data_IF_765610082424
#
_entry.id   IF_765610082424
#
_cell.length_a   1.000
_cell.length_b   1.000
_cell.length_c   1.000
_cell.angle_alpha   90.00
_cell.angle_beta   90.00
_cell.angle_gamma   90.00
#
_symmetry.space_group_name_H-M   'P 1'
#
loop_
_entity.id
_entity.type
_entity.pdbx_description
1 polymer ?
#
# COMPACT_ATOMS: atom_id res chain seq x y z
N UNK A 1 16.45 8.80 20.41
CA UNK A 1 16.61 7.34 20.86
C UNK A 1 15.66 6.70 20.85
N UNK A 2 14.46 6.51 21.58
CA UNK A 2 12.77 6.10 21.93
C UNK A 2 12.54 5.56 20.20
N UNK A 3 12.36 6.60 19.48
CA UNK A 3 12.33 6.90 18.17
C UNK A 3 13.14 6.32 16.66
N UNK A 4 14.21 6.30 17.07
CA UNK A 4 15.45 5.47 16.50
C UNK A 4 15.17 4.09 16.44
N UNK A 5 15.32 3.38 17.69
CA UNK A 5 14.83 2.39 18.37
C UNK A 5 13.57 1.40 17.43
N UNK A 6 12.60 2.29 17.52
CA UNK A 6 11.70 1.79 17.24
C UNK A 6 11.62 1.51 15.39
N UNK A 7 12.26 2.57 14.84
CA UNK A 7 12.55 2.28 13.19
C UNK A 7 13.34 1.55 13.16
N UNK A 8 14.57 1.14 13.90
CA UNK A 8 15.43 -0.07 13.94
C UNK A 8 14.55 -1.56 13.97
N UNK A 9 13.85 -1.42 14.26
CA UNK A 9 13.15 -2.77 14.58
C UNK A 9 12.24 -2.93 13.56
N UNK A 10 11.73 -1.84 13.26
CA UNK A 10 10.69 -1.39 11.69
C UNK A 10 11.32 -2.20 10.67
N UNK A 11 12.66 -1.88 10.30
CA UNK A 11 13.30 -1.76 9.28
C UNK A 11 13.63 -3.55 9.36
N UNK A 12 14.36 -4.57 10.34
CA UNK A 12 14.46 -5.34 11.34
C UNK A 12 13.68 -6.83 10.22
N UNK A 13 12.12 -6.50 11.09
CA UNK A 13 10.91 -7.03 10.31
C UNK A 13 10.46 -7.14 8.72
N UNK A 14 11.28 -5.79 8.31
CA UNK A 14 10.66 -5.38 7.03
C UNK A 14 11.31 -6.60 6.56
N UNK A 15 12.62 -6.21 6.46
CA UNK A 15 14.22 -6.96 6.10
C UNK A 15 13.70 -8.75 5.73
N UNK A 16 13.41 -9.04 7.52
CA UNK A 16 13.22 -10.73 7.63
C UNK A 16 11.45 -10.68 6.89
N UNK A 17 11.16 -10.13 6.57
CA UNK A 17 9.67 -10.65 5.96
C UNK A 17 9.51 -10.54 4.26
N UNK A 18 10.58 -9.63 4.12
CA UNK A 18 11.24 -9.48 2.70
C UNK A 18 11.64 -10.66 1.82
N UNK A 19 12.52 -11.41 2.80
CA UNK A 19 12.86 -12.78 2.36
C UNK A 19 11.84 -13.96 2.61
N UNK A 20 11.44 -14.21 4.19
CA UNK A 20 10.60 -15.15 4.50
C UNK A 20 9.36 -15.06 4.64
N UNK A 21 8.66 -13.85 4.10
CA UNK A 21 7.03 -13.67 4.20
C UNK A 21 6.73 -13.48 5.74
N UNK A 22 5.98 -13.09 6.17
CA UNK A 22 5.75 -11.91 6.91
C UNK A 22 5.32 -12.82 8.19
N UNK A 23 4.11 -14.14 8.03
CA UNK A 23 4.05 -15.06 8.83
C UNK A 23 5.22 -15.96 9.46
N UNK A 24 6.47 -16.59 8.74
CA UNK A 24 7.38 -16.66 9.21
C UNK A 24 8.53 -15.62 10.09
N UNK A 25 7.96 -14.87 10.29
CA UNK A 25 9.15 -13.90 10.88
C UNK A 25 8.56 -14.27 12.54
N UNK A 26 9.42 -14.38 13.86
CA UNK A 26 9.07 -14.41 14.81
C UNK A 26 9.69 -13.33 15.72
N UNK A 27 9.26 -12.67 16.90
CA UNK A 27 9.78 -11.93 17.87
C UNK A 27 11.33 -12.13 18.05
N UNK A 28 11.37 -13.59 18.06
CA UNK A 28 13.09 -13.88 18.79
C UNK A 28 14.15 -13.80 17.79
N UNK A 29 13.28 -14.05 16.14
CA UNK A 29 14.29 -13.51 15.19
C UNK A 29 14.44 -12.06 14.67
N UNK A 30 13.82 -11.12 15.00
CA UNK A 30 14.00 -9.70 14.98
C UNK A 30 14.90 -9.28 16.00
N UNK A 31 14.83 -10.14 17.29
CA UNK A 31 16.08 -9.47 18.63
C UNK A 31 17.30 -10.05 18.00
N UNK A 32 17.42 -11.44 17.54
CA UNK A 32 18.82 -11.88 17.16
C UNK A 32 19.17 -10.91 16.21
N UNK A 33 18.20 -10.68 14.96
CA UNK A 33 18.65 -9.52 13.60
C UNK A 33 19.27 -8.49 14.38
N UNK A 34 18.57 -8.07 15.17
CA UNK A 34 19.31 -6.48 16.03
C UNK A 34 19.88 -6.64 17.59
N UNK A 35 20.72 -8.00 17.46
CA UNK A 35 21.46 -7.98 18.75
C UNK A 35 21.13 -7.39 20.08
N UNK A 36 19.62 -7.85 20.18
CA UNK A 36 19.50 -6.88 21.55
C UNK A 36 18.07 -8.12 22.11
N UNK A 37 18.19 -8.07 23.46
CA UNK A 37 17.54 -8.75 24.61
C UNK A 37 16.03 -8.21 24.34
N UNK A 38 16.11 -9.74 24.28
CA UNK A 38 14.39 -9.87 24.37
C UNK A 38 13.42 -8.93 25.34
N UNK A 39 13.55 -8.34 26.31
CA UNK A 39 12.58 -7.43 27.44
C UNK A 39 12.67 -6.24 25.98
N UNK A 40 13.84 -5.86 26.09
CA UNK A 40 14.11 -4.53 25.23
C UNK A 40 13.28 -4.45 23.90
N UNK A 41 13.18 -5.68 23.01
CA UNK A 41 12.12 -5.25 22.06
C UNK A 41 10.68 -5.62 22.61
N UNK A 42 10.48 -5.89 23.88
CA UNK A 42 8.91 -5.58 24.51
C UNK A 42 8.66 -4.54 25.12
N UNK A 43 9.29 -3.54 25.15
CA UNK A 43 9.51 -2.16 25.66
C UNK A 43 8.98 -1.47 24.59
N UNK A 44 9.09 -1.71 23.78
CA UNK A 44 8.69 -1.10 22.44
C UNK A 44 7.09 -1.88 21.58
N UNK A 45 7.47 -3.11 21.63
CA UNK A 45 6.02 -3.78 20.87
C UNK A 45 5.57 -4.70 21.71
N UNK A 46 4.90 -4.78 22.00
CA UNK A 46 4.27 -6.49 22.99
C UNK A 46 4.01 -7.16 21.52
N UNK A 47 3.45 -7.14 20.51
CA UNK A 47 3.92 -8.18 19.62
C UNK A 47 4.18 -8.28 18.10
N UNK A 48 4.13 -9.25 17.38
CA UNK A 48 4.91 -8.98 16.04
C UNK A 48 3.75 -8.10 14.95
N UNK A 49 2.04 -8.02 15.82
CA UNK A 49 1.19 -7.38 14.81
C UNK A 49 1.11 -5.95 14.97
N UNK A 50 1.80 -5.68 16.27
CA UNK A 50 1.95 -4.41 16.79
C UNK A 50 3.31 -3.58 15.51
N UNK A 51 4.03 -4.68 15.81
CA UNK A 51 5.35 -4.27 14.40
C UNK A 51 4.75 -3.86 12.80
N UNK A 52 3.89 -4.82 13.18
CA UNK A 52 3.51 -4.89 11.23
C UNK A 52 3.00 -3.70 11.35
N UNK A 53 1.99 -3.15 12.19
CA UNK A 53 0.84 -2.17 12.16
C UNK A 53 1.70 -0.80 11.68
N UNK A 54 2.92 -0.76 12.51
CA UNK A 54 4.24 0.25 12.99
C UNK A 54 4.63 0.75 11.62
N UNK A 55 5.14 -0.51 11.10
CA UNK A 55 5.25 -0.78 9.80
C UNK A 55 4.98 -0.30 8.16
N UNK A 56 3.90 -0.31 8.37
CA UNK A 56 2.83 0.10 7.60
C UNK A 56 2.63 1.34 7.85
N UNK A 57 2.31 2.25 8.94
CA UNK A 57 2.41 3.62 9.09
C UNK A 57 3.54 4.04 8.75
N UNK A 58 4.68 4.16 9.12
CA UNK A 58 5.91 4.30 9.17
C UNK A 58 5.97 4.66 7.31
N UNK A 59 5.63 3.58 6.60
CA UNK A 59 6.41 3.50 5.50
C UNK A 59 5.34 4.45 4.45
N UNK A 60 3.88 3.97 4.54
CA UNK A 60 2.82 5.49 4.74
C UNK A 60 3.32 6.58 4.35
N UNK A 61 3.70 7.16 5.69
CA UNK A 61 4.26 8.58 6.37
C UNK A 61 5.28 8.82 5.05
N UNK A 62 6.60 7.87 5.06
CA UNK A 62 7.47 8.26 4.40
C UNK A 62 6.98 8.59 2.62
N UNK A 63 6.29 7.60 2.45
CA UNK A 63 5.87 7.53 0.76
C UNK A 63 4.54 8.93 0.62
N UNK A 64 4.26 9.46 1.63
CA UNK A 64 3.57 10.50 1.51
C UNK A 64 4.29 12.17 1.13
N UNK A 65 5.58 12.11 2.21
CA UNK A 65 6.38 12.68 2.32
C UNK A 65 7.22 12.94 0.93
N UNK A 66 8.21 11.96 0.76
CA UNK A 66 8.49 11.86 -0.47
C UNK A 66 7.58 12.45 -1.89
N UNK A 67 6.29 11.88 -1.45
CA UNK A 67 5.17 12.87 -3.09
C UNK A 67 4.96 14.05 -2.80
N UNK A 68 5.30 14.84 -1.59
CA UNK A 68 4.39 16.24 -1.28
C UNK A 68 3.11 15.78 -0.85
N UNK A 69 2.68 14.82 -1.01
CA UNK A 69 1.26 14.66 -0.73
C UNK A 69 0.65 15.11 0.82
N UNK A 70 0.85 15.95 2.02
CA UNK A 70 0.73 16.65 3.09
C UNK A 70 -0.59 17.97 2.32
N UNK A 71 -1.68 17.67 3.30
CA UNK A 71 -2.84 18.67 3.40
C UNK A 71 -3.20 19.06 2.09
N UNK A 72 -3.50 17.87 0.79
CA UNK A 72 -4.26 18.63 -0.24
C UNK A 72 -5.37 19.37 -0.25
N UNK A 73 -5.37 20.37 -0.57
CA UNK A 73 -6.34 21.89 -0.70
C UNK A 73 -6.85 21.18 -2.08
N UNK A 74 -8.06 20.13 -2.00
CA UNK A 74 -8.56 19.80 -3.39
C UNK A 74 -9.80 20.90 -4.20
N UNK A 75 -9.99 22.06 -3.17
CA UNK A 75 -10.31 23.46 -4.27
C UNK A 75 -9.19 23.80 -4.67
N UNK A 76 -8.34 24.20 -4.94
CA UNK A 76 -6.86 24.40 -5.48
C UNK A 76 -6.46 23.35 -6.56
N UNK A 77 -6.71 22.03 -5.88
CA UNK A 77 -6.00 21.04 -7.07
C UNK A 77 -7.16 21.19 -8.36
N UNK A 78 -8.31 21.38 -8.16
CA UNK A 78 -9.56 21.22 -9.07
C UNK A 78 -9.95 22.96 -9.67
N UNK A 79 -9.66 23.85 -8.84
CA UNK A 79 -9.75 25.14 -9.50
C UNK A 79 -9.37 25.32 -11.08
N UNK A 80 -7.88 25.03 -11.46
CA UNK A 80 -7.88 25.57 -12.52
C UNK A 80 -7.20 24.94 -13.65
N UNK A 81 -7.79 23.44 -13.26
CA UNK A 81 -7.20 22.36 -13.93
C UNK A 81 -8.68 21.49 -14.44
N UNK A 82 -9.07 20.84 -15.59
CA UNK A 82 -9.53 19.94 -16.46
C UNK A 82 -9.77 18.94 -15.48
N UNK A 83 -11.42 18.55 -15.58
CA UNK A 83 -11.68 17.42 -15.37
C UNK A 83 -10.39 16.16 -15.60
N UNK A 84 -10.20 16.03 -16.76
CA UNK A 84 -9.29 15.05 -17.44
C UNK A 84 -7.67 15.15 -16.59
N UNK A 85 -7.30 16.43 -16.28
CA UNK A 85 -6.42 16.36 -15.91
C UNK A 85 -5.76 16.47 -14.14
N UNK A 86 -7.54 16.92 -13.45
CA UNK A 86 -7.46 16.10 -12.26
C UNK A 86 -7.44 14.70 -12.28
N UNK A 87 -8.18 14.07 -12.56
CA UNK A 87 -8.37 12.38 -12.44
C UNK A 87 -7.19 12.08 -13.20
N UNK A 88 -6.55 12.36 -13.99
CA UNK A 88 -4.91 11.97 -14.34
C UNK A 88 -4.05 12.04 -13.16
N UNK A 89 -4.17 12.99 -12.60
CA UNK A 89 -3.13 13.45 -11.60
C UNK A 89 -3.53 12.41 -10.27
N UNK A 90 -4.55 12.43 -9.96
CA UNK A 90 -5.12 11.20 -9.16
C UNK A 90 -4.57 10.06 -9.09
N UNK A 91 -5.14 9.29 -10.10
CA UNK A 91 -4.45 7.98 -10.30
C UNK A 91 -3.14 7.69 -10.65
N UNK A 92 -2.20 9.01 -11.19
CA UNK A 92 -0.89 8.93 -11.50
C UNK A 92 0.22 9.08 -9.73
N UNK A 93 -0.64 9.65 -9.07
CA UNK A 93 -0.79 9.97 -7.92
C UNK A 93 -0.16 8.49 -6.96
N UNK A 94 -1.87 8.15 -7.01
CA UNK A 94 -2.04 6.92 -6.22
C UNK A 94 -1.13 5.42 -6.57
N UNK A 95 -1.08 5.59 -8.04
CA UNK A 95 -0.23 4.56 -8.53
C UNK A 95 1.60 5.11 -8.48
N UNK A 96 1.65 5.65 -8.57
CA UNK A 96 3.38 6.33 -7.52
C UNK A 96 3.54 6.24 -6.53
N UNK A 97 2.51 6.14 -5.35
CA UNK A 97 2.68 6.26 -4.07
C UNK A 97 2.49 4.30 -4.08
N UNK A 98 1.88 3.52 -4.80
CA UNK A 98 2.08 2.28 -4.44
C UNK A 98 2.74 1.38 -5.48
N UNK A 99 3.41 2.01 -5.91
CA UNK A 99 4.97 1.89 -6.80
C UNK A 99 6.37 1.97 -6.22
N UNK A 100 6.56 3.13 -5.39
CA UNK A 100 7.57 3.19 -4.19
C UNK A 100 8.03 1.80 -3.96
N UNK A 101 9.77 1.67 -3.89
CA UNK A 101 10.52 0.08 -3.41
C UNK A 101 9.85 -0.19 -2.57
N UNK A 102 9.90 0.60 -0.99
CA UNK A 102 9.30 0.09 -0.29
C UNK A 102 8.01 -0.16 0.20
N UNK A 103 6.75 0.68 -0.16
CA UNK A 103 5.76 0.24 -0.31
C UNK A 103 5.32 -1.20 -1.26
N UNK A 104 5.96 -0.82 -2.11
CA UNK A 104 5.65 -1.78 -3.07
C UNK A 104 5.87 -3.62 -2.66
N UNK A 105 7.10 -3.24 -1.93
CA UNK A 105 7.66 -4.72 -0.78
C UNK A 105 6.44 -5.27 -0.04
N UNK A 106 6.08 -4.02 0.49
CA UNK A 106 5.26 -3.77 1.90
C UNK A 106 4.16 -4.45 1.24
N UNK A 107 3.12 -3.89 0.43
CA UNK A 107 1.96 -4.59 -0.40
C UNK A 107 2.19 -5.68 -0.96
N UNK A 108 2.75 -6.17 -1.35
CA UNK A 108 3.08 -7.40 -1.46
C UNK A 108 3.50 -8.61 -0.37
N UNK A 109 4.09 -8.06 0.41
CA UNK A 109 4.14 -8.93 1.66
C UNK A 109 2.80 -9.21 2.38
N UNK A 110 1.96 -7.57 2.36
CA UNK A 110 0.66 -7.87 3.15
C UNK A 110 -0.66 -9.13 2.02
N UNK A 111 -0.70 -8.33 0.71
CA UNK A 111 -1.42 -8.59 -0.25
C UNK A 111 -1.19 -10.51 0.36
N UNK A 112 -0.04 -11.27 -0.23
CA UNK A 112 0.03 -12.53 -0.01
C UNK A 112 -0.48 -13.12 1.20
N UNK A 113 -0.55 -12.38 2.35
CA UNK A 113 -1.02 -12.86 3.44
C UNK A 113 -2.42 -12.70 4.16
N UNK A 114 -3.14 -11.64 3.39
CA UNK A 114 -4.31 -11.09 3.50
C UNK A 114 -5.75 -12.33 3.99
N UNK A 115 -5.69 -12.98 2.70
CA UNK A 115 -6.33 -14.35 3.31
C UNK A 115 -6.46 -15.18 4.43
N UNK A 116 -5.17 -15.17 4.91
CA UNK A 116 -4.99 -16.32 6.42
C UNK A 116 -4.59 -15.40 7.99
N UNK A 117 -4.29 -13.70 7.50
CA UNK A 117 -3.66 -12.92 8.25
C UNK A 117 -4.73 -11.88 8.57
N UNK A 118 -5.41 -12.10 9.72
CA UNK A 118 -6.78 -10.44 10.30
C UNK A 118 -5.87 -9.51 10.20
N UNK A 119 -4.27 -9.09 10.64
CA UNK A 119 -3.99 -7.94 10.37
C UNK A 119 -3.71 -7.79 9.34
N UNK A 120 -3.11 -8.15 8.57
CA UNK A 120 -2.96 -7.97 7.06
C UNK A 120 -4.17 -7.63 6.42
N UNK A 121 -5.51 -8.13 6.58
CA UNK A 121 -6.55 -8.41 6.29
C UNK A 121 -7.01 -6.36 6.24
N UNK A 122 -7.05 -6.54 7.96
CA UNK A 122 -7.19 -4.97 8.59
C UNK A 122 -6.09 -3.85 7.50
N UNK A 123 -4.99 -4.15 7.66
CA UNK A 123 -3.98 -3.33 6.82
C UNK A 123 -4.96 -2.75 5.70
N UNK A 124 -5.00 -3.75 4.63
CA UNK A 124 -5.35 -3.85 3.45
C UNK A 124 -7.26 -3.15 3.43
N UNK A 125 -7.90 -2.92 4.20
CA UNK A 125 -9.61 -2.48 4.54
C UNK A 125 -9.02 -1.35 4.64
N UNK A 126 -8.30 -0.59 5.93
CA UNK A 126 -7.79 0.40 5.91
C UNK A 126 -6.99 1.33 5.26
N UNK A 127 -6.53 1.31 4.31
CA UNK A 127 -5.77 1.12 3.06
C UNK A 127 -7.20 1.88 2.04
N UNK A 128 -7.93 0.73 1.50
CA UNK A 128 -8.99 1.08 0.69
C UNK A 128 -10.01 2.26 1.23
N UNK A 129 -10.26 2.34 2.60
CA UNK A 129 -11.19 3.18 2.95
C UNK A 129 -10.46 4.77 3.10
N UNK A 130 -9.09 4.67 3.30
CA UNK A 130 -8.41 6.12 3.13
C UNK A 130 -8.54 6.54 1.70
N UNK A 131 -8.00 5.84 1.19
CA UNK A 131 -8.51 6.19 -0.30
C UNK A 131 -9.34 6.34 -1.25
N UNK A 132 -10.50 5.75 -0.55
CA UNK A 132 -12.28 6.02 -0.84
C UNK A 132 -12.15 7.56 -0.10
N UNK A 133 -12.20 7.86 1.08
CA UNK A 133 -12.39 9.28 1.50
C UNK A 133 -11.22 10.31 0.56
N UNK A 134 -10.08 9.86 0.76
CA UNK A 134 -9.82 11.42 -0.27
C UNK A 134 -10.38 11.24 -1.98
N UNK A 135 -10.95 10.07 -2.27
CA UNK A 135 -11.56 10.22 -3.74
C UNK A 135 -13.00 11.24 -3.49
N UNK A 136 -13.61 10.74 -2.26
CA UNK A 136 -14.59 11.51 -2.17
C UNK A 136 -14.73 12.80 -1.76
N UNK A 137 -13.49 12.92 -1.15
CA UNK A 137 -13.64 14.74 -1.04
C UNK A 137 -12.40 14.91 -2.67
N UNK A 138 -11.92 14.35 -2.98
CA UNK A 138 -12.16 14.94 -4.52
C UNK A 138 -13.27 14.98 -6.04
N UNK A 139 -13.75 13.72 -5.40
CA UNK A 139 -14.99 14.56 -6.47
C UNK A 139 -16.46 15.44 -6.07
N UNK A 140 -16.42 15.45 -4.38
CA UNK A 140 -16.90 16.66 -4.06
C UNK A 140 -16.93 17.74 -4.83
N UNK A 141 -15.51 18.11 -4.58
CA UNK A 141 -14.54 19.41 -4.76
C UNK A 141 -14.80 19.30 -6.26
N UNK A 142 -14.96 18.43 -6.99
CA UNK A 142 -14.90 18.44 -9.18
C UNK A 142 -16.39 19.24 -8.75
N UNK A 143 -17.82 18.78 -7.90
CA UNK A 143 -18.38 19.02 -8.46
C UNK A 143 -19.46 20.44 -8.09
N UNK A 144 -18.71 20.95 -6.33
CA UNK A 144 -18.55 22.32 -6.01
C UNK A 144 -18.40 23.19 -7.49
N UNK A 145 -16.76 22.91 -7.92
CA UNK A 145 -16.36 23.46 -9.00
C UNK A 145 -17.18 23.29 -10.57
N UNK A 146 -18.43 22.97 -10.28
CA UNK A 146 -18.81 22.51 -11.84
C UNK A 146 -18.27 22.00 -12.61
N UNK A 147 -17.67 21.21 -12.72
CA UNK A 147 -16.34 19.92 -12.88
C UNK A 147 -17.01 18.70 -13.54
N UNK A 148 -17.76 18.24 -12.80
CA UNK A 148 -19.02 16.41 -12.89
C UNK A 148 -20.21 17.12 -12.43
N UNK A 149 -21.03 16.35 -13.19
CA UNK A 149 -22.70 16.02 -13.10
C UNK A 149 -23.03 15.03 -12.77
N UNK A 150 -22.91 14.77 -11.41
CA UNK A 150 -23.59 13.05 -11.00
C UNK A 150 -24.17 13.13 -10.49
N UNK A 151 -25.35 12.00 -10.44
CA UNK A 151 -26.88 11.83 -9.05
C UNK A 151 -25.75 11.28 -8.02
N UNK A 152 -25.61 10.23 -7.95
CA UNK A 152 -24.69 10.35 -6.45
C UNK A 152 -22.83 10.13 -6.44
N UNK A 153 -22.36 11.09 -5.84
CA UNK A 153 -21.34 11.51 -5.71
C UNK A 153 -20.52 10.27 -4.86
N UNK A 154 -21.11 9.85 -4.25
CA UNK A 154 -20.39 8.74 -3.34
C UNK A 154 -20.51 7.37 -4.07
N UNK A 155 -21.38 6.84 -4.48
CA UNK A 155 -21.36 5.58 -5.52
C UNK A 155 -20.16 6.17 -6.78
N UNK A 156 -20.40 7.12 -7.60
CA UNK A 156 -19.23 7.32 -8.45
C UNK A 156 -17.78 7.57 -7.76
N UNK A 157 -17.95 8.00 -6.59
CA UNK A 157 -16.36 7.84 -6.18
C UNK A 157 -15.62 6.50 -5.68
N UNK A 158 -16.63 5.13 -5.22
CA UNK A 158 -16.67 4.31 -4.45
C UNK A 158 -16.12 3.03 -5.97
N UNK A 159 -16.79 3.83 -7.30
CA UNK A 159 -16.69 2.94 -8.50
C UNK A 159 -15.35 3.55 -9.00
N UNK A 160 -14.91 4.04 -8.93
CA UNK A 160 -13.78 4.97 -9.38
C UNK A 160 -12.55 4.23 -8.42
N UNK A 161 -12.52 4.61 -7.19
CA UNK A 161 -11.89 3.92 -6.21
C UNK A 161 -12.14 2.28 -6.56
N UNK A 162 -12.55 1.57 -6.47
CA UNK A 162 -12.57 0.18 -6.72
C UNK A 162 -11.68 -0.27 -7.98
N UNK A 163 -12.16 0.55 -8.93
CA UNK A 163 -11.78 0.32 -10.85
C UNK A 163 -10.32 0.64 -10.49
N UNK A 164 -9.71 1.38 -9.68
CA UNK A 164 -8.55 1.88 -9.37
C UNK A 164 -7.50 1.03 -8.90
N UNK A 165 -8.00 0.54 -7.56
CA UNK A 165 -7.79 -0.82 -6.89
C UNK A 165 -7.74 -2.08 -7.48
N UNK A 166 -8.57 -2.65 -8.13
CA UNK A 166 -8.53 -3.57 -8.54
C UNK A 166 -7.53 -3.82 -10.25
N UNK A 167 -7.28 -2.39 -10.92
CA UNK A 167 -5.90 -2.08 -11.48
C UNK A 167 -4.47 -2.21 -10.81
N UNK A 168 -4.76 -2.14 -9.38
CA UNK A 168 -3.44 -2.30 -8.93
C UNK A 168 -2.96 -3.53 -8.77
N UNK A 169 -4.31 -4.24 -7.91
CA UNK A 169 -3.99 -5.73 -7.51
C UNK A 169 -3.47 -6.22 -8.90
N UNK A 170 -4.52 -6.05 -10.20
CA UNK A 170 -3.50 -6.90 -11.72
C UNK A 170 -2.59 -6.45 -12.04
N UNK A 171 -1.94 -5.39 -11.61
CA UNK A 171 -0.34 -4.82 -11.96
C UNK A 171 0.49 -5.81 -10.69
N UNK A 172 0.54 -6.19 -9.41
CA UNK A 172 0.71 -6.79 -8.81
C UNK A 172 0.56 -8.04 -8.94
N UNK A 173 0.15 -8.87 -9.43
CA UNK A 173 -0.31 -9.98 -9.98
C UNK A 173 0.77 -10.52 -11.21
N UNK A 174 0.51 -8.98 -12.40
CA UNK A 174 1.62 -9.48 -13.13
C UNK A 174 2.99 -9.05 -13.04
N UNK A 175 3.04 -8.98 -11.75
CA UNK A 175 4.88 -8.27 -11.45
C UNK A 175 5.37 -9.80 -10.63
N UNK A 176 4.14 -10.06 -9.99
CA UNK A 176 4.76 -11.50 -9.49
C UNK A 176 4.79 -13.36 -10.11
N UNK A 177 3.63 -12.62 -11.15
CA UNK A 177 3.63 -13.93 -12.11
C UNK A 177 5.38 -13.99 -13.19
N UNK A 178 5.65 -13.04 -13.39
CA UNK A 178 7.00 -11.99 -14.43
C UNK A 178 8.11 -12.77 -13.73
N UNK A 179 8.18 -12.46 -12.30
CA UNK A 179 9.05 -13.20 -11.26
C UNK A 179 8.95 -14.69 -10.86
N UNK A 180 8.41 -14.90 -10.85
CA UNK A 180 7.92 -16.48 -10.99
C UNK A 180 8.32 -17.15 -12.14
N UNK A 181 8.10 -16.81 -13.41
CA UNK A 181 8.67 -17.70 -14.37
C UNK A 181 10.03 -17.21 -14.96
N UNK A 182 10.78 -16.09 -14.09
CA UNK A 182 12.28 -16.32 -13.86
C UNK A 182 13.11 -16.87 -13.07
N UNK A 183 12.04 -17.47 -12.20
CA UNK A 183 13.09 -18.19 -10.91
C UNK A 183 12.59 -19.26 -11.15
N UNK A 184 12.02 -20.27 -11.72
CA UNK A 184 11.56 -21.10 -12.12
C UNK A 184 11.70 -21.90 -13.21
N UNK A 185 12.68 -23.15 -13.72
CA UNK A 185 12.74 -23.71 -14.97
C UNK A 185 11.60 -24.41 -15.41
N UNK A 186 10.44 -23.65 -15.50
CA UNK A 186 9.08 -23.94 -15.83
C UNK A 186 8.81 -23.36 -16.79
N UNK A 187 8.94 -23.49 -18.32
CA UNK A 187 8.54 -23.53 -19.36
C UNK A 187 7.66 -23.82 -19.73
N UNK A 188 6.72 -25.09 -18.74
CA UNK A 188 5.99 -26.24 -19.17
C UNK A 188 4.54 -25.75 -18.78
N UNK A 189 4.53 -24.69 -17.56
CA UNK A 189 3.24 -24.64 -17.00
C UNK A 189 2.24 -23.27 -17.21
N UNK A 190 2.92 -22.26 -17.55
CA UNK A 190 2.32 -20.98 -17.80
C UNK A 190 1.80 -20.62 -18.84
N UNK A 191 0.70 -21.36 -20.13
CA UNK A 191 0.53 -21.28 -21.05
C UNK A 191 -0.66 -19.84 -20.47
N UNK A 192 -0.49 -18.78 -20.08
CA UNK A 192 -0.78 -17.74 -19.58
C UNK A 192 -0.91 -16.75 -21.07
N UNK A 193 -0.07 -16.83 -21.74
CA UNK A 193 -0.41 -16.34 -23.52
C UNK A 193 -0.76 -16.23 -24.72
N UNK A 194 -2.11 -16.90 -24.22
CA UNK A 194 -3.42 -17.32 -25.01
C UNK A 194 -4.39 -15.88 -24.68
N UNK A 195 -4.93 -15.19 -24.07
CA UNK A 195 -5.39 -14.36 -24.19
C UNK A 195 -5.17 -12.81 -25.05
N UNK A 196 -4.87 -13.27 -26.57
CA UNK A 196 -4.85 -11.99 -27.16
C UNK A 196 -6.77 -11.53 -27.00
N UNK A 197 -6.76 -10.84 -26.89
CA UNK A 197 -7.59 -9.73 -27.35
C UNK A 197 -7.51 -8.42 -28.18
#
# INVERSE_FOLDING_TARGET
MDMERKEEIIQAIFMLASKNGIDNVSMSQIVTQLGIKKPSLYNHFRSKDEIVKAMYDYLRTQAKEKLKITDLDYGKLVKDKSLEEVLKLAVHNYCKMSTQSEMFSFYKIIYSTRATNCMAAQIMCEETEKMLLATKNLFYALQVHQKIFVKDIDQAAISFTMTIHSLIDYQLDRKSCRNWTRNVHCQKACRCNEWKY
#
